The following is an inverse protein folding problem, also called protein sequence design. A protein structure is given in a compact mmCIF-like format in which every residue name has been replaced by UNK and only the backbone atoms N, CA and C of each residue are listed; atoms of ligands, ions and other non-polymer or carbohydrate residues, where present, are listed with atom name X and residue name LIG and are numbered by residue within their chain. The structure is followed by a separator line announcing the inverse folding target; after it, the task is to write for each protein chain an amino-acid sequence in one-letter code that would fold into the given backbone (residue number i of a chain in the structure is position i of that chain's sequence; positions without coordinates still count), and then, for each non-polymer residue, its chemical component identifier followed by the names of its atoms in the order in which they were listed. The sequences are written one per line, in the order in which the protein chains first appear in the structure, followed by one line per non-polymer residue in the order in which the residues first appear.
data_IF_546622724474
#
_entry.id   IF_546622724474
#
_cell.length_a   1.000
_cell.length_b   1.000
_cell.length_c   1.000
_cell.angle_alpha   90.00
_cell.angle_beta   90.00
_cell.angle_gamma   90.00
#
_symmetry.space_group_name_H-M   'P 1'
#
loop_
_entity.id
_entity.type
_entity.pdbx_description
1 polymer ?
#
# COMPACT_ATOMS: atom_id res chain seq x y z
N UNK A 1 -13.52 15.57 -10.79
CA UNK A 1 -14.26 15.33 -9.26
C UNK A 1 -13.88 14.28 -8.67
N UNK A 2 -13.69 12.86 -9.00
CA UNK A 2 -12.85 12.12 -8.39
C UNK A 2 -11.63 12.58 -7.83
N UNK A 3 -10.88 12.55 -8.54
CA UNK A 3 -9.56 13.07 -8.63
C UNK A 3 -9.64 14.26 -7.49
N UNK A 4 -10.05 15.08 -7.18
CA UNK A 4 -9.79 15.94 -6.21
C UNK A 4 -11.13 15.94 -4.96
N UNK A 5 -11.53 15.38 -4.78
CA UNK A 5 -12.31 14.98 -3.34
C UNK A 5 -12.46 13.66 -3.10
N UNK A 6 -11.34 13.06 -3.97
CA UNK A 6 -11.80 11.57 -3.08
C UNK A 6 -11.42 11.11 -2.19
N UNK A 7 -10.50 12.39 -1.15
CA UNK A 7 -9.82 12.02 0.32
C UNK A 7 -11.41 12.29 1.27
N UNK A 8 -12.11 14.02 0.27
CA UNK A 8 -12.91 14.33 1.89
C UNK A 8 -14.21 13.07 1.60
N UNK A 9 -14.39 12.60 -0.03
CA UNK A 9 -15.47 11.37 0.04
C UNK A 9 -14.88 10.40 1.09
N UNK A 10 -13.66 9.75 0.79
CA UNK A 10 -13.16 8.68 1.58
C UNK A 10 -13.34 9.19 3.47
N UNK A 11 -12.73 9.94 3.71
CA UNK A 11 -13.08 10.81 5.22
C UNK A 11 -14.13 10.85 5.48
N UNK A 12 -15.35 11.32 4.75
CA UNK A 12 -16.42 11.68 5.01
C UNK A 12 -17.20 10.09 5.20
N UNK A 13 -16.93 9.30 4.44
CA UNK A 13 -17.58 7.75 4.34
C UNK A 13 -17.41 7.18 5.93
N UNK A 14 -16.14 7.49 6.08
CA UNK A 14 -15.48 6.83 7.10
C UNK A 14 -15.52 7.26 8.18
N UNK A 15 -16.49 8.35 8.60
CA UNK A 15 -17.06 9.63 9.70
C UNK A 15 -18.53 8.73 9.88
N UNK A 16 -19.13 8.21 8.65
CA UNK A 16 -20.30 8.35 9.23
C UNK A 16 -21.39 6.63 8.92
N UNK A 17 -20.11 5.95 8.58
CA UNK A 17 -20.22 4.68 8.23
C UNK A 17 -19.43 3.42 9.45
N UNK A 18 -19.70 3.53 10.40
CA UNK A 18 -18.66 1.88 11.20
C UNK A 18 -18.68 0.55 10.29
N UNK A 19 -19.10 0.16 9.26
CA UNK A 19 -18.54 -1.54 8.64
C UNK A 19 -17.97 -1.00 7.72
N UNK A 20 -16.58 -1.21 7.98
CA UNK A 20 -15.74 -1.12 6.48
C UNK A 20 -16.05 -1.54 4.92
N UNK A 21 -16.32 -2.56 5.04
CA UNK A 21 -17.09 -2.89 3.76
C UNK A 21 -18.42 -2.18 3.58
N UNK A 22 -19.17 -1.84 4.21
CA UNK A 22 -20.03 0.06 3.78
C UNK A 22 -19.43 1.06 3.13
N UNK A 23 -18.01 0.73 3.58
CA UNK A 23 -17.24 2.29 3.66
C UNK A 23 -16.55 2.13 2.25
N UNK A 24 -16.25 0.69 1.87
CA UNK A 24 -15.90 0.49 0.36
C UNK A 24 -16.65 0.47 -0.60
N UNK A 25 -17.94 0.40 -0.35
CA UNK A 25 -18.64 0.27 -1.42
C UNK A 25 -19.53 1.55 -1.55
N UNK A 26 -19.21 1.92 -0.67
CA UNK A 26 -20.20 3.64 -0.63
C UNK A 26 -19.26 4.66 -1.30
N UNK A 27 -17.78 4.51 -0.99
CA UNK A 27 -16.74 5.63 -1.32
C UNK A 27 -16.47 4.78 -2.70
N UNK A 28 -16.75 3.69 -3.37
CA UNK A 28 -16.63 3.66 -4.76
C UNK A 28 -17.94 3.71 -5.95
N UNK A 29 -18.97 3.58 -5.25
CA UNK A 29 -20.05 3.89 -5.75
C UNK A 29 -20.16 5.39 -5.84
N UNK A 30 -19.92 6.14 -5.38
CA UNK A 30 -19.62 7.82 -5.45
C UNK A 30 -18.37 8.31 -5.95
N UNK A 31 -17.48 7.69 -6.09
CA UNK A 31 -16.32 7.62 -6.73
C UNK A 31 -16.15 7.82 -7.89
N UNK A 32 -16.64 6.20 -8.63
CA UNK A 32 -16.31 5.35 -9.46
C UNK A 32 -17.92 5.58 -11.02
N UNK A 33 -18.62 5.35 -9.67
CA UNK A 33 -20.31 5.11 -10.47
C UNK A 33 -20.51 6.07 -11.73
N UNK A 34 -20.62 7.71 -11.43
CA UNK A 34 -20.99 8.56 -12.09
C UNK A 34 -19.64 8.45 -13.14
N UNK A 35 -18.56 8.29 -13.47
CA UNK A 35 -17.55 8.36 -14.44
C UNK A 35 -18.01 7.12 -14.85
N UNK A 36 -18.09 5.89 -14.43
CA UNK A 36 -18.42 4.69 -15.42
C UNK A 36 -19.50 4.95 -15.97
N UNK A 37 -20.67 5.26 -15.67
CA UNK A 37 -22.17 5.62 -16.12
C UNK A 37 -21.48 6.39 -17.67
N UNK A 38 -21.38 7.71 -17.40
CA UNK A 38 -20.73 8.61 -18.81
C UNK A 38 -19.83 7.08 -19.96
N UNK A 39 -19.19 6.70 -19.56
CA UNK A 39 -18.65 5.89 -20.38
C UNK A 39 -19.11 4.93 -20.99
N UNK A 40 -19.82 4.64 -19.96
CA UNK A 40 -20.60 2.94 -20.69
C UNK A 40 -21.77 3.40 -21.94
N UNK A 41 -21.95 5.27 -21.58
CA UNK A 41 -22.56 5.47 -23.22
C UNK A 41 -22.00 5.91 -24.57
N UNK A 42 -20.65 5.97 -24.21
CA UNK A 42 -19.99 6.26 -25.55
C UNK A 42 -20.35 4.87 -26.59
N UNK A 43 -20.00 4.12 -26.10
CA UNK A 43 -20.28 2.50 -27.41
C UNK A 43 -21.41 2.28 -27.45
N UNK A 44 -22.37 2.09 -27.06
CA UNK A 44 -24.34 2.78 -27.74
C UNK A 44 -23.97 3.91 -28.24
N UNK A 45 -23.72 4.78 -28.15
CA UNK A 45 -23.80 6.09 -29.05
C UNK A 45 -23.03 6.08 -30.51
N UNK A 46 -21.76 5.83 -30.69
CA UNK A 46 -20.76 5.28 -31.24
C UNK A 46 -21.68 4.02 -32.45
N UNK A 47 -22.22 2.90 -31.64
CA UNK A 47 -22.90 1.94 -32.38
C UNK A 47 -24.12 2.33 -33.20
N UNK A 48 -24.93 3.91 -32.93
CA UNK A 48 -25.80 4.65 -33.05
C UNK A 48 -25.11 5.08 -34.54
N UNK A 49 -24.21 5.68 -34.04
CA UNK A 49 -23.17 6.76 -34.86
C UNK A 49 -22.80 5.90 -36.00
N UNK A 50 -22.58 4.68 -36.04
CA UNK A 50 -21.88 3.94 -37.30
C UNK A 50 -22.65 3.00 -37.92
N UNK A 51 -24.01 2.78 -37.39
CA UNK A 51 -25.31 1.83 -38.02
C UNK A 51 -26.04 2.81 -38.94
N UNK A 52 -25.52 2.12 -40.28
CA UNK A 52 -25.94 3.38 -41.63
C UNK A 52 -26.99 2.12 -42.13
N UNK A 53 -27.26 0.44 -42.45
CA UNK A 53 -28.02 -0.07 -42.75
C UNK A 53 -28.30 -1.15 -41.66
N UNK A 54 -29.79 -1.79 -41.59
CA UNK A 54 -29.60 -3.20 -40.94
C UNK A 54 -28.74 -4.00 -41.64
N UNK A 55 -28.63 -4.25 -42.89
CA UNK A 55 -27.50 -5.46 -43.33
C UNK A 55 -26.25 -5.20 -42.42
N UNK A 56 -25.78 -4.12 -42.29
CA UNK A 56 -24.45 -3.73 -41.89
C UNK A 56 -24.24 -3.72 -40.28
N UNK A 57 -25.23 -3.81 -39.81
CA UNK A 57 -25.29 -3.39 -38.25
C UNK A 57 -24.49 -3.93 -37.43
N UNK A 58 -24.65 -5.60 -37.66
CA UNK A 58 -24.22 -6.86 -37.25
C UNK A 58 -22.61 -7.01 -37.22
N UNK A 59 -21.96 -6.27 -38.43
CA UNK A 59 -20.82 -6.32 -38.28
C UNK A 59 -20.18 -4.80 -37.72
N UNK A 60 -20.72 -4.06 -37.84
CA UNK A 60 -20.35 -2.64 -36.97
C UNK A 60 -20.59 -2.91 -35.83
N UNK A 61 -21.20 -3.40 -34.86
CA UNK A 61 -21.42 -3.59 -33.64
C UNK A 61 -20.35 -4.58 -33.20
N UNK A 62 -19.77 -5.78 -33.95
CA UNK A 62 -19.01 -6.50 -33.10
C UNK A 62 -17.76 -6.04 -33.60
N UNK A 63 -17.01 -4.61 -34.71
CA UNK A 63 -15.91 -4.25 -34.89
C UNK A 63 -15.63 -3.18 -33.76
N UNK A 64 -16.61 -2.56 -33.51
CA UNK A 64 -17.31 -1.84 -32.14
C UNK A 64 -16.42 -2.53 -31.28
N UNK A 65 -16.98 -3.39 -30.44
CA UNK A 65 -16.85 -4.64 -29.25
C UNK A 65 -15.32 -5.23 -29.47
N UNK A 66 -15.48 -5.26 -30.84
CA UNK A 66 -13.80 -6.17 -30.59
C UNK A 66 -12.75 -5.05 -30.62
N UNK A 67 -12.90 -3.73 -31.05
CA UNK A 67 -11.94 -2.63 -30.77
C UNK A 67 -12.19 -2.00 -29.00
N UNK A 68 -13.47 -2.30 -28.11
CA UNK A 68 -13.21 -2.00 -27.00
C UNK A 68 -12.56 -2.51 -26.17
N UNK A 69 -12.90 -4.56 -26.42
CA UNK A 69 -12.36 -5.31 -25.67
C UNK A 69 -10.66 -5.05 -25.51
N UNK A 70 -10.20 -5.15 -27.22
CA UNK A 70 -8.39 -4.78 -27.15
C UNK A 70 -8.26 -3.44 -26.23
N UNK A 71 -8.80 -2.03 -26.78
CA UNK A 71 -8.70 -1.04 -25.82
C UNK A 71 -8.58 -1.56 -24.86
N UNK A 72 -9.42 -2.43 -23.87
CA UNK A 72 -9.63 -2.48 -22.62
C UNK A 72 -8.65 -3.44 -22.05
N UNK A 73 -7.73 -4.28 -23.27
CA UNK A 73 -6.82 -5.08 -22.71
C UNK A 73 -5.81 -4.19 -22.61
N UNK A 74 -5.30 -3.41 -23.10
CA UNK A 74 -4.28 -2.74 -23.27
C UNK A 74 -4.18 -1.64 -22.42
N UNK A 75 -4.94 -0.58 -22.56
CA UNK A 75 -5.79 0.16 -21.27
C UNK A 75 -5.37 -0.32 -19.72
N UNK A 76 -5.41 -1.54 -19.91
CA UNK A 76 -5.23 -2.35 -18.24
C UNK A 76 -4.07 -2.84 -18.29
N UNK A 77 -3.27 -3.12 -18.97
CA UNK A 77 -1.70 -3.70 -19.33
C UNK A 77 -1.02 -2.47 -18.46
N UNK A 78 -1.26 -1.42 -19.48
CA UNK A 78 -0.64 -0.05 -19.89
C UNK A 78 -0.71 0.59 -18.30
N UNK A 79 -1.92 1.09 -17.99
CA UNK A 79 -1.95 1.08 -16.33
C UNK A 79 -1.19 0.53 -15.34
N UNK A 80 -1.60 -0.65 -15.59
CA UNK A 80 -0.88 -1.42 -14.45
C UNK A 80 0.27 -1.46 -14.31
N UNK A 81 1.35 -1.77 -15.71
CA UNK A 81 2.75 -2.28 -15.50
C UNK A 81 3.31 -0.87 -15.95
N UNK A 82 2.86 -0.09 -16.42
CA UNK A 82 3.49 0.82 -16.88
C UNK A 82 3.14 2.54 -16.45
N UNK A 83 1.98 2.90 -16.24
CA UNK A 83 1.47 4.17 -15.31
C UNK A 83 1.56 4.35 -13.83
N UNK A 84 1.19 2.95 -13.08
CA UNK A 84 1.34 2.65 -12.02
C UNK A 84 2.63 2.14 -11.54
N UNK A 85 3.32 1.70 -12.14
CA UNK A 85 4.78 1.48 -12.36
C UNK A 85 5.93 2.43 -12.13
N UNK A 86 5.72 3.47 -12.99
CA UNK A 86 6.24 4.82 -13.06
C UNK A 86 5.86 6.00 -12.56
N UNK A 87 4.23 5.95 -12.47
CA UNK A 87 3.72 7.25 -12.36
C UNK A 87 2.95 7.24 -10.85
N UNK A 88 2.52 8.21 -10.61
CA UNK A 88 1.92 8.21 -9.08
C UNK A 88 -0.14 7.65 -9.66
N UNK A 89 -0.39 8.16 -8.90
CA UNK A 89 -2.35 7.43 -8.85
C UNK A 89 -2.78 9.59 -9.52
N UNK A 90 -2.05 10.67 -9.08
CA UNK A 90 -2.10 11.75 -9.52
C UNK A 90 -2.23 11.74 -10.88
N UNK A 91 -0.62 11.47 -11.29
CA UNK A 91 -0.36 11.62 -12.47
C UNK A 91 -1.03 10.87 -13.70
N UNK A 92 -0.84 9.59 -13.52
CA UNK A 92 -1.87 8.64 -13.93
C UNK A 92 -3.40 9.14 -14.48
N UNK A 93 -4.35 9.46 -13.67
CA UNK A 93 -5.44 10.34 -13.80
C UNK A 93 -5.65 11.31 -14.62
N UNK A 94 -4.40 12.65 -14.13
CA UNK A 94 -3.86 13.36 -15.02
C UNK A 94 -3.62 13.59 -16.52
N UNK A 95 -2.67 12.04 -16.83
CA UNK A 95 -3.07 11.40 -18.25
C UNK A 95 -4.12 10.97 -19.12
N UNK A 96 -4.91 10.10 -17.85
CA UNK A 96 -6.47 9.95 -18.43
C UNK A 96 -6.79 10.84 -18.99
N UNK A 97 -7.24 11.73 -18.26
CA UNK A 97 -8.10 13.07 -18.53
C UNK A 97 -7.65 14.09 -19.60
N UNK A 98 -6.24 14.24 -19.65
CA UNK A 98 -5.48 14.98 -20.98
C UNK A 98 -5.98 14.50 -22.15
N UNK A 99 -5.75 12.88 -21.72
CA UNK A 99 -6.04 12.20 -23.10
C UNK A 99 -7.71 12.21 -23.69
N UNK A 100 -8.76 12.05 -22.40
CA UNK A 100 -9.78 12.01 -23.00
C UNK A 100 -9.94 13.65 -23.80
N UNK A 101 -9.38 14.52 -22.77
CA UNK A 101 -9.94 15.98 -23.59
C UNK A 101 -9.23 15.98 -25.10
N UNK A 102 -8.20 15.41 -25.55
CA UNK A 102 -7.63 15.60 -26.41
C UNK A 102 -8.27 14.65 -27.84
N UNK A 103 -8.87 13.37 -27.01
CA UNK A 103 -9.31 12.15 -27.68
C UNK A 103 -10.72 12.87 -28.16
N UNK A 104 -11.45 13.91 -27.46
CA UNK A 104 -12.82 14.67 -27.65
C UNK A 104 -12.83 15.76 -28.36
N UNK A 105 -11.78 16.39 -29.06
CA UNK A 105 -11.22 17.29 -29.77
C UNK A 105 -10.90 16.70 -31.37
N UNK A 106 -10.27 15.51 -31.54
CA UNK A 106 -9.88 14.43 -32.55
C UNK A 106 -11.13 14.53 -32.90
N UNK A 107 -11.92 13.63 -32.10
CA UNK A 107 -13.63 12.60 -32.27
C UNK A 107 -14.51 13.87 -33.24
N UNK A 108 -14.56 15.04 -32.54
CA UNK A 108 -15.85 15.84 -33.15
C UNK A 108 -14.91 17.34 -33.35
N UNK A 109 -14.41 18.12 -33.91
CA UNK A 109 -13.65 19.66 -33.54
C UNK A 109 -14.30 20.59 -34.18
N UNK A 110 -15.47 20.44 -34.78
CA UNK A 110 -16.40 22.07 -35.08
C UNK A 110 -17.88 21.92 -33.98
N UNK A 111 -18.38 20.80 -33.28
CA UNK A 111 -19.28 20.46 -32.60
C UNK A 111 -19.00 21.66 -31.23
N UNK A 112 -20.19 22.22 -31.08
CA UNK A 112 -19.98 23.11 -29.56
C UNK A 112 -18.77 23.34 -29.23
N UNK A 113 -17.93 23.61 -30.08
CA UNK A 113 -16.61 24.08 -30.11
C UNK A 113 -15.92 25.09 -28.26
N UNK A 114 -17.12 26.19 -28.32
CA UNK A 114 -17.27 27.13 -27.30
C UNK A 114 -17.33 26.45 -25.80
N UNK A 115 -18.52 25.48 -25.52
CA UNK A 115 -18.47 24.62 -24.57
C UNK A 115 -17.31 24.04 -24.10
N UNK A 116 -16.40 23.15 -25.34
CA UNK A 116 -16.03 21.83 -25.17
C UNK A 116 -14.62 22.65 -24.76
N UNK A 117 -13.99 23.95 -25.17
CA UNK A 117 -13.05 24.97 -24.82
C UNK A 117 -12.78 25.54 -23.56
N UNK A 118 -14.31 26.03 -22.94
CA UNK A 118 -14.90 25.96 -21.78
C UNK A 118 -14.34 24.47 -20.67
N UNK A 119 -15.26 23.15 -21.45
CA UNK A 119 -14.95 22.10 -20.14
C UNK A 119 -13.52 21.29 -20.22
N UNK A 120 -13.02 22.14 -20.93
CA UNK A 120 -10.76 21.31 -21.47
C UNK A 120 -10.45 22.46 -20.67
N UNK A 121 -10.22 23.60 -20.44
CA UNK A 121 -9.78 24.30 -19.89
C UNK A 121 -10.43 24.24 -17.75
N UNK A 122 -11.27 24.28 -17.48
CA UNK A 122 -11.84 23.71 -16.16
C UNK A 122 -11.15 22.26 -16.25
N UNK A 123 -11.29 20.94 -17.06
CA UNK A 123 -10.52 20.44 -16.44
C UNK A 123 -8.74 20.48 -16.38
N UNK A 124 -8.07 21.24 -17.11
CA UNK A 124 -7.27 21.19 -16.91
C UNK A 124 -6.82 22.32 -15.71
N UNK A 125 -7.64 22.89 -15.39
CA UNK A 125 -7.05 24.07 -14.57
C UNK A 125 -7.52 23.17 -13.10
N UNK A 126 -8.20 22.15 -13.24
CA UNK A 126 -8.28 21.09 -12.13
C UNK A 126 -7.24 20.40 -12.07
N UNK A 127 -6.84 19.70 -13.49
CA UNK A 127 -5.60 18.48 -13.26
C UNK A 127 -4.41 19.67 -12.80
N UNK A 128 -4.30 21.40 -12.42
CA UNK A 128 -3.38 21.92 -12.18
C UNK A 128 -3.44 22.29 -10.92
N UNK A 129 -4.64 21.89 -9.91
CA UNK A 129 -4.77 22.59 -8.72
C UNK A 129 -3.98 21.47 -7.86
N UNK A 130 -2.77 21.88 -7.07
CA UNK A 130 -1.65 20.72 -5.98
C UNK A 130 -3.31 20.62 -5.21
N UNK A 131 -3.75 19.56 -5.13
CA UNK A 131 -4.53 18.46 -3.28
C UNK A 131 -3.92 19.19 -2.82
N UNK A 132 -4.73 19.82 -1.55
CA UNK A 132 -4.22 20.04 -0.48
C UNK A 132 -4.02 18.60 0.25
N UNK A 133 -2.49 18.93 0.14
CA UNK A 133 -2.02 17.56 0.80
C UNK A 133 -2.34 17.72 2.35
N UNK A 134 -2.42 17.17 2.94
CA UNK A 134 -3.19 16.85 4.43
C UNK A 134 -1.66 16.59 5.16
N UNK A 135 -0.95 15.67 4.08
CA UNK A 135 0.84 15.11 4.50
C UNK A 135 1.81 16.35 3.80
N UNK A 136 2.51 16.28 4.95
CA UNK A 136 3.81 17.42 4.32
C UNK A 136 4.79 17.02 3.04
N UNK A 137 4.16 15.44 3.22
CA UNK A 137 5.13 14.78 1.71
C UNK A 137 4.52 13.97 1.42
N UNK A 138 4.06 13.16 -0.35
CA UNK A 138 3.76 12.61 -0.94
C UNK A 138 4.24 11.71 -1.63
N UNK A 139 4.37 10.07 -1.37
CA UNK A 139 5.30 9.95 -2.39
C UNK A 139 5.06 8.28 -2.62
N UNK A 140 4.49 7.98 -3.92
CA UNK A 140 3.85 6.73 -4.38
C UNK A 140 5.44 6.45 -5.04
N UNK A 141 4.92 4.69 -4.36
CA UNK A 141 6.06 3.51 -5.44
C UNK A 141 5.53 2.62 -6.15
N UNK A 142 5.75 1.66 -6.39
CA UNK A 142 5.23 0.15 -7.46
C UNK A 142 4.60 -0.34 -5.95
N UNK A 143 4.71 -0.23 -4.54
CA UNK A 143 4.30 -0.92 -3.73
C UNK A 143 3.34 -0.18 -2.83
N UNK A 144 3.34 0.53 -2.59
CA UNK A 144 2.48 1.88 -2.26
C UNK A 144 2.67 3.12 -2.11
N UNK A 145 1.67 3.64 -1.67
CA UNK A 145 1.23 5.14 -1.24
C UNK A 145 1.71 5.38 -0.29
N UNK A 146 2.92 6.42 0.27
CA UNK A 146 2.90 6.88 1.34
C UNK A 146 3.00 8.55 1.46
N UNK A 147 2.29 8.43 2.49
CA UNK A 147 2.52 10.14 3.32
C UNK A 147 3.21 10.30 4.66
N UNK A 148 3.86 11.15 4.52
CA UNK A 148 4.67 11.94 5.91
C UNK A 148 3.73 12.86 6.36
N UNK A 149 3.48 13.11 7.87
CA UNK A 149 2.80 13.95 8.01
C UNK A 149 3.53 14.20 9.64
N UNK A 150 3.98 15.56 9.95
CA UNK A 150 4.04 15.80 11.60
C UNK A 150 3.66 16.23 12.57
N UNK A 151 3.51 15.84 13.52
CA UNK A 151 3.47 16.83 15.12
C UNK A 151 4.49 17.52 15.26
N UNK A 152 4.93 18.87 16.36
CA UNK A 152 6.00 18.96 16.96
C UNK A 152 6.86 17.89 17.46
N UNK A 153 6.28 16.88 17.79
CA UNK A 153 7.25 15.81 18.32
C UNK A 153 7.65 14.60 17.39
N UNK A 154 6.71 14.47 16.83
CA UNK A 154 6.70 13.23 16.30
C UNK A 154 6.22 12.85 14.59
N UNK A 155 7.44 12.67 14.02
CA UNK A 155 7.16 12.53 12.35
C UNK A 155 6.45 11.05 11.98
N UNK A 156 5.07 11.15 11.20
CA UNK A 156 4.76 9.68 11.16
C UNK A 156 4.89 9.56 9.81
N UNK A 157 5.40 7.94 9.41
CA UNK A 157 4.81 7.23 7.52
C UNK A 157 3.22 6.53 7.96
N UNK A 158 2.63 7.03 6.65
CA UNK A 158 1.19 6.06 6.79
C UNK A 158 1.30 5.63 5.38
N UNK A 159 1.20 4.18 5.02
CA UNK A 159 0.59 3.92 3.67
C UNK A 159 -1.05 3.80 3.68
N UNK A 160 -1.45 4.65 4.34
CA UNK A 160 -3.04 5.05 4.05
C UNK A 160 -3.57 6.12 5.29
N UNK A 161 -5.11 6.27 5.05
CA UNK A 161 -5.48 7.64 5.42
C UNK A 161 -5.77 7.14 7.28
N UNK A 162 -5.84 5.78 7.34
CA UNK A 162 -6.60 5.32 8.65
C UNK A 162 -5.20 5.08 10.04
N UNK A 163 -3.56 4.37 9.57
CA UNK A 163 -2.92 4.16 10.19
C UNK A 163 -1.57 4.60 10.00
N UNK A 164 -1.21 4.94 10.69
CA UNK A 164 0.65 5.08 10.59
C UNK A 164 1.79 3.83 10.56
N UNK A 165 2.41 3.51 9.62
CA UNK A 165 2.89 2.54 9.73
C UNK A 165 4.18 2.65 10.67
N UNK A 166 4.98 3.67 10.75
CA UNK A 166 6.17 3.95 11.35
C UNK A 166 6.05 5.51 11.81
N UNK A 167 7.20 5.28 13.06
CA UNK A 167 7.04 6.91 13.72
C UNK A 167 8.51 6.74 13.90
N UNK A 168 9.08 8.31 14.16
CA UNK A 168 9.89 8.86 15.08
C UNK A 168 9.85 9.78 15.68
N UNK A 169 10.51 9.96 16.39
CA UNK A 169 10.46 11.33 17.85
C UNK A 169 11.26 12.37 16.88
N UNK A 170 10.75 13.65 16.96
CA UNK A 170 11.74 14.80 16.60
C UNK A 170 12.49 15.09 17.81
N UNK A 171 12.62 14.96 19.31
CA UNK A 171 13.03 15.54 20.20
C UNK A 171 13.92 14.57 20.89
N UNK A 172 13.57 13.26 21.17
CA UNK A 172 15.01 12.35 21.29
C UNK A 172 15.08 11.16 19.94
N UNK A 173 16.42 11.28 19.28
CA UNK A 173 16.31 10.18 18.05
C UNK A 173 16.28 9.03 18.71
N UNK A 174 16.38 8.44 19.77
CA UNK A 174 16.88 7.05 20.51
C UNK A 174 15.52 6.53 20.82
N UNK A 175 14.55 7.21 20.91
CA UNK A 175 13.11 6.73 21.27
C UNK A 175 12.18 6.14 20.45
N UNK A 176 11.83 5.03 20.56
CA UNK A 176 11.09 4.41 19.81
C UNK A 176 9.49 4.49 20.16
N UNK A 177 8.97 4.92 19.14
CA UNK A 177 7.23 6.00 19.55
C UNK A 177 6.44 5.13 19.25
N UNK A 178 6.09 4.11 18.93
CA UNK A 178 5.04 2.87 19.07
C UNK A 178 5.13 2.26 20.44
N UNK A 179 4.01 1.95 20.95
CA UNK A 179 3.78 0.80 21.81
C UNK A 179 4.28 -0.67 21.29
N UNK A 180 3.80 -0.96 20.50
CA UNK A 180 4.56 -2.31 20.15
C UNK A 180 5.87 -2.57 19.86
N UNK A 181 6.77 -1.50 19.21
CA UNK A 181 8.11 -1.65 18.77
C UNK A 181 8.74 -1.72 20.17
N UNK A 182 8.21 -0.47 21.17
CA UNK A 182 8.82 -0.78 22.60
C UNK A 182 8.71 -2.29 22.96
N UNK A 183 7.72 -3.20 22.75
CA UNK A 183 7.31 -4.20 23.18
C UNK A 183 8.33 -5.08 22.13
N UNK A 184 8.19 -5.16 20.96
CA UNK A 184 9.33 -5.95 20.21
C UNK A 184 10.52 -5.44 20.94
N UNK A 185 11.42 -4.38 21.25
CA UNK A 185 12.78 -4.22 21.93
C UNK A 185 12.98 -4.83 23.12
N UNK A 186 11.96 -5.27 23.88
CA UNK A 186 11.73 -5.22 25.29
C UNK A 186 11.87 -7.03 25.38
N UNK A 187 11.50 -7.23 24.18
CA UNK A 187 11.09 -8.98 24.16
C UNK A 187 13.08 -9.15 23.47
N UNK A 188 13.30 -8.73 22.53
CA UNK A 188 14.61 -8.72 22.56
C UNK A 188 15.39 -8.57 23.32
N UNK A 189 15.22 -7.46 24.30
CA UNK A 189 16.30 -7.13 25.47
C UNK A 189 16.32 -8.26 27.01
N UNK A 190 15.38 -9.18 26.71
CA UNK A 190 14.59 -10.09 27.55
C UNK A 190 15.55 -11.55 27.20
N UNK A 191 16.08 -11.73 25.76
CA UNK A 191 16.57 -12.93 25.04
C UNK A 191 18.04 -12.53 25.73
N UNK A 192 18.76 -13.76 25.85
CA UNK A 192 19.58 -14.01 26.28
C UNK A 192 20.89 -13.65 25.21
N UNK A 193 20.68 -14.58 23.75
CA UNK A 193 20.98 -14.87 22.37
C UNK A 193 20.38 -14.16 21.72
N UNK A 194 20.96 -13.38 21.31
CA UNK A 194 20.26 -12.13 20.02
C UNK A 194 21.76 -11.66 18.97
N UNK A 195 22.61 -12.37 18.58
CA UNK A 195 24.16 -12.49 18.02
C UNK A 195 23.36 -11.71 16.42
N UNK A 196 22.49 -13.04 16.35
CA UNK A 196 21.66 -12.43 14.50
C UNK A 196 20.08 -12.59 14.29
N UNK A 197 19.78 -11.61 14.39
CA UNK A 197 18.27 -11.05 14.46
C UNK A 197 17.76 -10.23 12.72
N UNK A 198 16.50 -11.73 12.92
CA UNK A 198 16.04 -10.92 11.34
C UNK A 198 14.75 -10.32 11.65
N UNK A 199 14.49 -9.42 11.08
CA UNK A 199 13.60 -8.43 11.09
C UNK A 199 12.52 -8.54 9.91
N UNK A 200 11.42 -8.96 9.54
CA UNK A 200 10.34 -9.32 8.38
C UNK A 200 9.65 -7.84 8.32
N UNK A 201 9.91 -6.76 7.40
CA UNK A 201 9.43 -5.85 7.61
C UNK A 201 9.76 -5.00 7.98
N UNK A 202 10.54 -3.73 7.51
CA UNK A 202 11.49 -2.68 7.72
C UNK A 202 10.46 -1.53 8.31
N UNK A 203 9.75 -1.03 7.52
CA UNK A 203 9.18 0.21 7.38
C UNK A 203 9.53 1.43 7.37
N UNK A 204 10.13 1.92 8.56
CA UNK A 204 10.74 3.29 8.40
C UNK A 204 12.18 3.20 8.99
N UNK A 205 12.62 1.94 9.31
CA UNK A 205 13.59 0.86 9.82
C UNK A 205 14.21 1.90 11.46
N UNK A 206 12.66 2.33 11.69
CA UNK A 206 13.42 2.94 13.14
C UNK A 206 13.32 1.95 13.80
N UNK A 207 12.95 0.88 14.13
CA UNK A 207 12.97 -0.31 14.96
C UNK A 207 14.19 -0.80 14.69
N UNK A 208 14.74 -1.51 13.92
CA UNK A 208 16.41 -1.46 13.16
C UNK A 208 17.46 -1.10 13.42
N UNK A 209 17.14 0.67 13.34
CA UNK A 209 18.13 1.67 13.78
C UNK A 209 18.54 1.36 15.27
N UNK A 210 16.94 1.49 16.32
CA UNK A 210 17.25 1.27 17.29
C UNK A 210 18.15 0.28 18.26
N UNK A 211 17.88 -0.58 17.56
CA UNK A 211 18.19 -2.30 17.82
C UNK A 211 19.55 -2.27 17.63
N UNK A 212 20.23 -2.07 15.82
CA UNK A 212 21.56 -1.69 15.72
C UNK A 212 22.33 -1.02 16.92
N UNK A 213 21.45 0.41 17.11
CA UNK A 213 22.64 1.08 18.00
C UNK A 213 22.72 0.51 19.86
N UNK A 214 21.76 0.00 19.96
CA UNK A 214 21.48 -0.79 21.36
C UNK A 214 22.32 -1.99 21.57
N UNK A 215 22.64 -2.65 20.01
CA UNK A 215 22.82 -4.17 20.55
C UNK A 215 24.46 -3.88 18.68
N UNK A 216 25.68 -3.34 19.38
CA UNK A 216 26.17 -3.21 18.00
C UNK A 216 26.90 -4.77 17.56
N UNK A 217 27.17 -5.67 18.47
CA UNK A 217 27.74 -6.95 18.28
C UNK A 217 26.35 -7.58 17.78
N UNK A 218 25.06 -7.04 17.44
CA UNK A 218 24.37 -7.94 16.70
C UNK A 218 24.11 -7.73 15.50
N UNK A 219 24.30 -8.88 14.44
CA UNK A 219 24.04 -9.27 13.08
C UNK A 219 22.59 -8.84 12.64
N UNK A 220 21.69 -8.07 12.05
CA UNK A 220 20.42 -7.68 11.92
C UNK A 220 20.32 -7.60 10.37
N UNK A 221 19.26 -8.77 10.17
CA UNK A 221 19.33 -8.36 8.59
C UNK A 221 17.52 -7.93 8.71
N UNK A 222 17.68 -7.21 7.81
CA UNK A 222 15.89 -6.33 7.12
C UNK A 222 15.74 -7.03 6.32
N UNK A 223 14.76 -7.58 6.51
CA UNK A 223 13.80 -8.15 4.73
C UNK A 223 12.26 -6.93 4.66
N UNK A 224 12.76 -6.35 3.59
CA UNK A 224 11.41 -4.83 3.10
C UNK A 224 10.88 -5.42 1.78
N UNK A 225 9.98 -4.87 1.24
CA UNK A 225 9.29 -5.20 0.22
C UNK A 225 9.70 -4.09 -1.15
N UNK A 226 9.77 -2.87 -0.06
CA UNK A 226 9.51 -1.48 -0.89
C UNK A 226 11.30 -0.93 -1.06
N UNK A 227 12.21 -1.20 -2.00
CA UNK A 227 13.17 -0.33 -1.94
C UNK A 227 13.39 1.21 -1.48
N UNK A 228 12.04 1.22 -1.85
CA UNK A 228 11.79 3.01 -1.76
C UNK A 228 11.88 4.16 -0.38
N UNK A 229 11.67 2.50 0.87
CA UNK A 229 11.37 2.74 1.98
C UNK A 229 12.59 2.97 2.57
N UNK A 230 14.04 2.50 1.93
CA UNK A 230 15.28 2.92 2.53
C UNK A 230 15.72 4.18 2.22
N UNK A 231 15.03 4.89 1.07
CA UNK A 231 15.55 6.62 1.04
C UNK A 231 15.19 7.38 1.54
N UNK A 232 13.82 7.17 1.86
CA UNK A 232 12.27 7.35 2.99
C UNK A 232 13.04 7.67 4.46
N UNK A 233 13.85 6.53 4.85
CA UNK A 233 14.22 6.38 6.49
C UNK A 233 15.41 7.14 6.31
N UNK A 234 16.60 7.16 5.38
CA UNK A 234 17.64 8.40 5.46
C UNK A 234 16.81 9.51 5.66
N UNK A 235 16.35 10.11 4.83
CA UNK A 235 16.35 11.42 4.63
C UNK A 235 14.99 11.73 5.96
N UNK A 236 14.31 11.17 6.28
CA UNK A 236 13.18 11.55 7.39
C UNK A 236 13.32 10.87 8.51
N UNK A 237 13.62 9.84 8.73
CA UNK A 237 13.32 8.67 10.15
C UNK A 237 14.64 8.88 10.71
N UNK A 238 15.80 9.63 10.36
CA UNK A 238 17.22 9.21 11.48
C UNK A 238 17.86 8.03 11.01
N UNK A 239 17.38 7.52 9.74
CA UNK A 239 17.87 6.29 9.91
C UNK A 239 20.25 6.14 9.00
N UNK A 240 20.77 5.94 10.04
CA UNK A 240 21.88 6.11 9.71
C UNK A 240 22.71 4.96 8.83
N UNK A 241 22.30 4.15 8.74
CA UNK A 241 23.15 2.44 7.77
C UNK A 241 24.07 2.16 8.65
N UNK A 242 23.16 1.73 9.88
CA UNK A 242 24.48 1.34 10.98
C UNK A 242 25.06 -0.22 10.44
N UNK A 243 25.89 -0.35 10.67
CA UNK A 243 27.27 -1.42 9.42
C UNK A 243 26.74 -2.73 10.45
N UNK A 244 26.58 -3.17 10.88
CA UNK A 244 25.51 -4.24 11.91
C UNK A 244 24.19 -4.25 11.31
N UNK A 245 23.55 -3.63 10.36
CA UNK A 245 22.23 -3.84 9.75
C UNK A 245 22.14 -4.08 7.87
N UNK A 246 22.16 -5.35 7.33
CA UNK A 246 21.64 -5.82 6.30
C UNK A 246 20.24 -5.39 5.84
N UNK A 247 20.02 -4.79 4.71
CA UNK A 247 18.88 -4.89 4.07
C UNK A 247 18.73 -5.39 3.05
N UNK A 248 17.30 -6.30 2.71
CA UNK A 248 17.53 -7.61 2.01
C UNK A 248 16.33 -7.28 1.15
N UNK A 249 15.75 -6.10 0.14
CA UNK A 249 15.00 -5.96 -0.55
C UNK A 249 14.15 -7.07 -1.43
N UNK A 250 13.22 -7.78 -0.79
CA UNK A 250 12.39 -8.84 -1.53
C UNK A 250 11.15 -9.33 -0.24
N UNK A 251 10.40 -9.96 -1.10
CA UNK A 251 9.13 -10.31 -0.34
C UNK A 251 9.68 -11.41 1.12
N UNK A 252 8.56 -11.29 1.92
CA UNK A 252 9.43 -11.78 3.30
C UNK A 252 8.94 -13.17 3.17
N UNK A 253 7.73 -13.55 2.83
CA UNK A 253 7.64 -15.17 2.53
C UNK A 253 8.68 -15.71 1.38
N UNK A 254 9.33 -15.20 0.96
CA UNK A 254 10.26 -15.46 -0.48
C UNK A 254 11.21 -15.48 0.37
N UNK A 255 11.99 -14.60 1.00
CA UNK A 255 13.16 -14.67 2.03
C UNK A 255 13.33 -16.41 2.88
N UNK A 256 12.11 -16.18 3.68
CA UNK A 256 12.01 -17.09 4.77
C UNK A 256 11.98 -18.40 4.16
N UNK A 257 11.11 -18.38 2.65
CA UNK A 257 11.30 -19.90 1.97
C UNK A 257 12.64 -20.89 1.17
N UNK A 258 13.61 -19.49 1.12
CA UNK A 258 14.90 -19.26 0.38
C UNK A 258 16.02 -19.63 1.28
N UNK A 259 15.85 -18.94 2.09
CA UNK A 259 17.34 -18.76 3.45
C UNK A 259 17.40 -20.00 4.19
N UNK A 260 18.51 -20.41 4.09
CA UNK A 260 19.24 -20.94 5.03
C UNK A 260 19.83 -20.39 6.06
N UNK A 261 19.99 -19.48 6.58
CA UNK A 261 20.74 -18.99 7.73
C UNK A 261 19.81 -18.97 8.66
N UNK A 262 20.11 -19.15 9.78
CA UNK A 262 19.47 -19.48 11.12
C UNK A 262 19.61 -18.03 12.11
N UNK A 263 18.69 -17.66 13.11
CA UNK A 263 18.47 -16.67 13.95
C UNK A 263 18.18 -17.21 15.15
N UNK A 264 19.10 -16.45 16.06
CA UNK A 264 18.21 -16.49 17.49
C UNK A 264 17.04 -15.56 17.64
N UNK A 265 16.41 -14.40 16.85
CA UNK A 265 15.77 -13.74 17.66
C UNK A 265 14.57 -13.28 16.06
N UNK A 266 13.79 -13.97 15.24
CA UNK A 266 12.93 -13.98 14.02
C UNK A 266 11.50 -13.01 14.84
N UNK A 267 11.94 -11.27 14.20
CA UNK A 267 10.70 -10.38 14.41
C UNK A 267 10.06 -10.47 13.16
N UNK A 268 8.79 -10.88 13.35
CA UNK A 268 7.21 -10.50 12.22
C UNK A 268 6.51 -9.22 12.22
N UNK A 269 6.90 -8.13 11.54
CA UNK A 269 6.45 -7.08 11.90
C UNK A 269 5.89 -6.42 9.89
N UNK A 270 5.51 -7.40 9.54
CA UNK A 270 4.65 -7.40 8.08
C UNK A 270 3.12 -6.77 8.03
N UNK A 271 2.87 -5.62 7.43
CA UNK A 271 1.57 -5.67 7.29
C UNK A 271 1.58 -4.77 5.82
N UNK A 272 0.18 -4.94 5.08
CA UNK A 272 -0.14 -4.07 4.30
C UNK A 272 -1.25 -3.28 4.91
N UNK A 273 -1.19 -2.22 5.08
CA UNK A 273 -2.00 -1.16 5.37
C UNK A 273 -2.42 -1.16 7.11
N UNK A 274 -3.75 -2.02 6.73
CA UNK A 274 -4.38 -2.80 8.60
C UNK A 274 -4.04 -4.03 8.68
N UNK A 275 -3.91 -5.06 7.51
CA UNK A 275 -4.47 -6.10 7.36
C UNK A 275 -2.73 -6.87 7.00
N UNK A 276 -2.20 -7.91 7.87
CA UNK A 276 -1.49 -9.23 7.58
C UNK A 276 -1.79 -9.71 6.43
N UNK A 277 -0.84 -9.62 5.18
CA UNK A 277 -0.93 -10.72 4.04
C UNK A 277 -1.00 -11.82 4.63
N UNK A 278 -2.09 -12.55 3.61
CA UNK A 278 -2.87 -13.97 3.96
C UNK A 278 -2.08 -14.92 3.54
N UNK A 279 -0.61 -15.01 2.74
CA UNK A 279 0.34 -15.74 3.08
C UNK A 279 1.17 -15.93 3.56
N UNK A 280 1.14 -15.13 4.73
CA UNK A 280 1.72 -15.00 5.73
C UNK A 280 1.39 -15.57 7.34
N UNK A 281 0.06 -15.79 6.77
CA UNK A 281 -0.99 -16.91 7.83
C UNK A 281 -1.39 -18.43 7.64
N UNK A 282 -0.53 -19.14 6.97
CA UNK A 282 -0.45 -20.41 6.26
C UNK A 282 0.82 -21.28 7.61
N UNK A 283 0.37 -22.62 7.53
CA UNK A 283 1.17 -23.52 8.19
C UNK A 283 2.43 -23.60 7.96
N UNK A 284 2.75 -23.80 6.52
CA UNK A 284 4.17 -23.79 5.73
C UNK A 284 5.03 -22.52 5.91
N UNK A 285 4.07 -21.07 5.94
CA UNK A 285 4.99 -20.24 6.66
C UNK A 285 5.19 -20.34 7.97
N UNK A 286 4.78 -20.87 8.95
CA UNK A 286 4.62 -20.77 10.17
C UNK A 286 5.72 -21.90 10.48
N UNK A 287 6.07 -23.05 9.17
CA UNK A 287 6.80 -24.18 9.17
C UNK A 287 8.79 -23.85 8.85
N UNK A 288 8.14 -22.82 7.79
CA UNK A 288 9.43 -22.20 7.20
C UNK A 288 10.16 -21.20 7.70
N UNK A 289 9.26 -20.43 9.17
CA UNK A 289 10.08 -19.31 9.74
C UNK A 289 10.11 -20.68 11.37
N UNK A 290 10.20 -21.78 11.89
CA UNK A 290 10.32 -22.78 12.53
C UNK A 290 11.88 -23.08 12.57
N UNK A 291 12.01 -23.13 10.90
CA UNK A 291 13.36 -24.24 10.26
C UNK A 291 14.72 -23.09 10.46
N UNK A 292 14.29 -21.70 9.83
CA UNK A 292 15.14 -20.77 10.46
C UNK A 292 15.28 -19.80 12.10
N UNK A 293 14.84 -20.37 12.78
CA UNK A 293 14.97 -19.63 13.99
C UNK A 293 15.80 -21.24 14.49
N UNK A 294 16.95 -20.59 15.65
CA UNK A 294 17.93 -21.44 15.90
C UNK A 294 17.35 -22.40 17.64
N UNK A 295 17.24 -23.26 17.68
CA UNK A 295 17.40 -23.92 19.24
C UNK A 295 17.19 -23.06 20.34
N UNK A 296 16.32 -22.89 20.86
CA UNK A 296 16.15 -21.76 21.97
C UNK A 296 16.32 -19.87 21.62
N UNK A 297 15.83 -20.05 19.80
CA UNK A 297 15.79 -19.02 19.61
C UNK A 297 14.10 -18.89 20.07
N UNK A 298 13.52 -17.54 19.18
CA UNK A 298 12.40 -17.04 19.51
C UNK A 298 11.43 -16.49 18.20
N UNK A 299 10.59 -16.12 18.34
CA UNK A 299 9.83 -15.39 17.01
C UNK A 299 8.79 -14.50 18.24
N UNK A 300 8.81 -13.44 17.33
CA UNK A 300 8.31 -12.13 18.17
C UNK A 300 7.49 -11.21 16.70
N UNK A 301 6.17 -11.85 17.23
CA UNK A 301 5.05 -11.38 15.80
C UNK A 301 4.24 -10.24 16.49
N UNK A 302 4.30 -8.82 15.66
CA UNK A 302 3.49 -8.04 15.94
C UNK A 302 1.71 -8.71 14.97
N UNK A 303 1.10 -8.72 15.65
CA UNK A 303 -0.64 -9.41 15.28
C UNK A 303 -2.05 -8.05 15.92
N UNK A 304 -2.17 -7.36 14.87
CA UNK A 304 -3.12 -6.11 15.09
C UNK A 304 -4.12 -7.58 15.06
N UNK A 305 -5.36 -7.38 16.38
CA UNK A 305 -6.56 -8.27 16.91
C UNK A 305 -7.31 -7.20 17.45
N UNK A 306 -8.88 -7.02 16.52
CA UNK A 306 -9.70 -5.88 17.37
C UNK A 306 -10.17 -6.94 18.55
N UNK A 307 -10.29 -5.89 19.61
CA UNK A 307 -10.92 -6.61 20.53
C UNK A 307 -12.63 -7.04 20.99
N UNK A 308 -13.17 -6.91 19.73
CA UNK A 308 -14.33 -6.71 20.08
C UNK A 308 -15.18 -8.52 20.05
N UNK A 309 -16.02 -8.85 20.42
CA UNK A 309 -17.06 -10.27 20.68
C UNK A 309 -16.70 -11.03 19.80
N UNK A 310 -15.47 -11.72 19.55
CA UNK A 310 -15.26 -12.61 18.57
C UNK A 310 -13.66 -12.83 18.15
N UNK A 311 -12.88 -11.76 18.68
CA UNK A 311 -11.80 -11.30 18.72
C UNK A 311 -11.15 -13.12 18.67
N UNK A 312 -11.02 -13.61 19.65
CA UNK A 312 -10.38 -14.92 19.85
C UNK A 312 -10.37 -15.78 18.59
N UNK A 313 -11.01 -15.97 17.86
CA UNK A 313 -11.03 -16.90 16.58
C UNK A 313 -9.97 -15.72 15.62
N UNK A 314 -9.80 -14.44 15.72
CA UNK A 314 -9.03 -14.08 14.86
C UNK A 314 -7.39 -14.18 15.04
N UNK A 315 -7.43 -13.58 16.81
CA UNK A 315 -6.35 -13.99 17.04
C UNK A 315 -5.33 -15.44 16.77
N UNK A 316 -6.52 -16.21 17.39
CA UNK A 316 -6.47 -17.89 16.98
C UNK A 316 -6.01 -18.12 15.60
N UNK A 317 -6.81 -17.54 14.44
CA UNK A 317 -6.36 -18.00 13.29
C UNK A 317 -5.00 -17.32 12.75
N UNK A 318 -4.68 -15.51 13.65
CA UNK A 318 -3.51 -15.24 13.30
C UNK A 318 -2.20 -15.89 13.69
N UNK A 319 -2.22 -16.57 14.93
CA UNK A 319 -1.16 -17.35 15.53
C UNK A 319 -1.06 -18.43 15.32
N UNK A 320 -1.75 -19.22 14.56
CA UNK A 320 -2.18 -20.91 14.26
C UNK A 320 -0.63 -20.85 13.81
N UNK A 321 -0.11 -20.15 12.27
CA UNK A 321 0.78 -21.13 11.91
C UNK A 321 2.13 -20.96 13.16
N UNK A 322 2.02 -20.57 14.04
CA UNK A 322 3.24 -20.53 15.00
C UNK A 322 2.99 -21.82 16.16
N UNK A 323 1.76 -21.58 16.57
CA UNK A 323 1.34 -22.68 17.69
C UNK A 323 2.04 -23.87 17.40
N UNK A 324 1.59 -24.03 16.58
CA UNK A 324 2.12 -25.95 15.68
C UNK A 324 3.63 -26.12 15.88
N UNK A 325 4.29 -25.12 16.21
CA UNK A 325 5.72 -25.71 15.46
C UNK A 325 6.92 -24.82 17.16
N UNK A 326 5.93 -24.62 17.92
CA UNK A 326 6.54 -23.57 18.75
C UNK A 326 5.96 -24.14 19.81
N UNK A 327 6.87 -24.12 21.31
CA UNK A 327 6.32 -24.90 22.59
C UNK A 327 5.88 -24.04 23.49
N UNK A 328 5.94 -22.54 23.00
CA UNK A 328 5.32 -21.63 24.19
C UNK A 328 4.96 -20.64 23.19
N UNK A 329 3.70 -19.73 23.82
CA UNK A 329 3.19 -18.74 23.39
C UNK A 329 3.17 -18.12 24.46
N UNK A 330 3.26 -16.63 23.87
CA UNK A 330 2.69 -15.39 25.08
C UNK A 330 2.63 -14.31 24.26
N UNK A 331 1.67 -13.27 24.91
CA UNK A 331 1.06 -12.13 24.35
C UNK A 331 0.89 -11.61 25.14
N UNK A 332 1.27 -10.37 24.38
CA UNK A 332 1.68 -9.07 25.39
C UNK A 332 0.11 -7.58 24.63
#
# INVERSE_FOLDING_TARGET
FAMFQYQEVILWVAKDFDDPRLQGIIASLLLFAPTSFVLGTVSPYLAKLNVKSLKTTGSSIASLSALNSIGGIVGTFVAGFILFGYLGSYETLSIVAITMVAVSWLAAPRINWKLRAVASVAVLMLVGVPTPNISALSIDTPSAHYALYETPEIRYLATGPQAAQSGVSLVDKDELVFWYTQQLATVVAATPQRQNILILGGGAFTLPQYLATKYPDSAIDVVEIDPALAGIARQYFHYGDPANVKMIFTDARTYVNQTDKQYDIVIVDVYGDTQVPFTLLTREYGQHISRIVKPQGIVAANLIAGTQVGCGTLLDTLDAPYRTHFDHAAYA
#
